data_IF_852901066760
#
_entry.id   IF_852901066760
#
_cell.length_a   1.000
_cell.length_b   1.000
_cell.length_c   1.000
_cell.angle_alpha   90.00
_cell.angle_beta   90.00
_cell.angle_gamma   90.00
#
_symmetry.space_group_name_H-M   'P 1'
#
loop_
_entity.id
_entity.type
_entity.pdbx_description
1 polymer ?
#
# COMPACT_ATOMS: atom_id res chain seq x y z
N UNK A 1 34.04 -15.98 28.67
CA UNK A 1 34.11 -15.21 30.44
C UNK A 1 33.84 -14.08 30.28
N UNK A 2 32.33 -13.55 31.07
CA UNK A 2 32.54 -12.36 30.60
C UNK A 2 32.90 -10.89 30.84
N UNK A 3 32.66 -10.00 30.31
CA UNK A 3 32.43 -8.31 30.51
C UNK A 3 31.92 -7.88 29.72
N UNK A 4 30.83 -7.70 30.17
CA UNK A 4 29.67 -6.53 29.85
C UNK A 4 29.65 -5.56 29.91
N UNK A 5 29.80 -4.61 29.26
CA UNK A 5 30.15 -2.64 29.77
C UNK A 5 28.92 -2.69 30.04
N UNK A 6 28.55 -2.25 31.75
CA UNK A 6 27.46 -1.94 32.05
C UNK A 6 26.71 -0.30 31.71
N UNK A 7 26.25 -0.19 31.12
CA UNK A 7 25.46 1.21 31.00
C UNK A 7 24.84 1.56 31.80
N UNK A 8 25.24 2.76 32.44
CA UNK A 8 24.35 3.16 33.40
C UNK A 8 23.17 3.93 32.83
N UNK A 9 22.35 3.75 34.23
CA UNK A 9 20.92 4.38 33.68
C UNK A 9 20.93 6.05 35.06
N UNK A 10 21.51 6.97 34.24
CA UNK A 10 21.61 8.43 34.82
C UNK A 10 21.21 9.65 33.61
N UNK A 11 19.87 10.19 34.13
CA UNK A 11 19.45 11.41 33.93
C UNK A 11 18.97 11.77 32.09
N UNK A 12 18.25 10.40 31.66
CA UNK A 12 18.25 10.28 30.20
C UNK A 12 17.27 11.80 30.22
N UNK A 13 18.00 13.00 29.65
CA UNK A 13 17.42 13.61 28.63
C UNK A 13 17.07 13.03 26.85
N UNK A 14 16.37 13.49 26.46
CA UNK A 14 15.69 12.71 25.04
C UNK A 14 17.26 12.96 24.52
N UNK A 15 17.67 11.27 24.14
CA UNK A 15 19.14 11.37 23.07
C UNK A 15 19.12 11.76 21.74
N UNK A 16 20.06 12.70 21.57
CA UNK A 16 20.16 12.88 20.28
C UNK A 16 20.37 11.97 19.34
N UNK A 17 21.44 10.48 19.41
CA UNK A 17 20.62 9.13 19.16
C UNK A 17 19.58 8.73 18.74
N UNK A 18 18.53 9.11 19.48
CA UNK A 18 17.63 8.74 19.66
C UNK A 18 16.25 9.19 18.73
N UNK A 19 16.70 10.51 18.56
CA UNK A 19 16.07 11.29 17.53
C UNK A 19 16.45 11.01 16.18
N UNK A 20 17.82 10.76 16.17
CA UNK A 20 18.72 10.10 15.14
C UNK A 20 18.16 8.88 14.13
N UNK A 21 18.00 7.91 15.47
CA UNK A 21 17.34 6.75 15.11
C UNK A 21 15.70 6.61 14.47
N UNK A 22 15.50 7.37 15.60
CA UNK A 22 13.90 7.77 14.88
C UNK A 22 13.62 8.24 13.26
N UNK A 23 14.34 9.21 13.25
CA UNK A 23 14.52 9.73 11.73
C UNK A 23 15.24 8.78 10.76
N UNK A 24 16.02 8.24 11.17
CA UNK A 24 16.21 7.14 10.17
C UNK A 24 15.76 6.19 9.85
N UNK A 25 14.08 5.80 10.88
CA UNK A 25 13.38 5.05 10.31
C UNK A 25 12.21 6.08 9.63
N UNK A 26 12.17 7.00 9.46
CA UNK A 26 11.50 7.89 8.27
C UNK A 26 10.28 8.60 9.20
N UNK A 27 10.41 8.79 10.51
CA UNK A 27 9.48 9.07 11.15
C UNK A 27 9.91 10.79 11.34
N UNK A 28 8.82 11.70 11.13
CA UNK A 28 8.72 13.30 10.87
C UNK A 28 8.79 13.75 12.07
N UNK A 29 9.59 15.02 12.23
CA UNK A 29 10.38 15.61 13.82
C UNK A 29 9.06 15.89 14.26
N UNK A 30 7.60 16.41 14.22
CA UNK A 30 6.74 16.53 14.51
C UNK A 30 5.92 15.48 15.21
N UNK A 31 6.65 14.19 14.60
CA UNK A 31 5.94 13.10 15.29
C UNK A 31 6.78 12.21 16.33
N UNK A 32 8.23 12.66 16.09
CA UNK A 32 9.40 12.45 17.01
C UNK A 32 8.86 13.36 18.03
N UNK A 33 8.91 14.60 18.13
CA UNK A 33 8.43 15.58 19.36
C UNK A 33 7.11 14.76 20.40
N UNK A 34 6.04 15.09 19.64
CA UNK A 34 4.91 14.24 20.32
C UNK A 34 5.11 12.41 21.00
N UNK A 35 6.13 12.02 20.20
CA UNK A 35 6.32 10.52 21.08
C UNK A 35 7.48 10.65 22.29
N UNK A 36 8.43 11.80 22.13
CA UNK A 36 9.33 12.49 23.08
C UNK A 36 8.50 12.76 24.53
N UNK A 37 7.51 13.59 23.86
CA UNK A 37 6.25 14.20 25.33
C UNK A 37 5.59 13.32 25.65
N UNK A 38 4.87 12.33 25.16
CA UNK A 38 4.07 11.26 25.71
C UNK A 38 5.24 10.47 26.61
N UNK A 39 6.60 10.17 26.16
CA UNK A 39 7.83 9.67 27.04
C UNK A 39 7.96 10.72 28.40
N UNK A 40 7.63 11.66 28.20
CA UNK A 40 7.83 12.97 29.68
C UNK A 40 8.87 13.62 29.13
N UNK A 41 9.57 14.04 28.30
CA UNK A 41 10.61 14.46 27.57
C UNK A 41 10.26 16.11 27.87
N UNK A 42 11.08 17.00 28.25
CA UNK A 42 10.59 18.31 28.31
C UNK A 42 11.05 19.24 26.57
N UNK A 43 10.03 20.25 26.43
CA UNK A 43 10.69 20.95 24.85
C UNK A 43 11.49 21.13 24.59
N UNK A 44 12.06 21.85 25.70
CA UNK A 44 13.69 22.54 25.97
C UNK A 44 14.70 21.45 25.26
N UNK A 45 14.09 20.12 26.12
CA UNK A 45 15.23 18.97 26.05
C UNK A 45 14.80 18.38 24.79
N UNK A 46 13.90 18.15 24.51
CA UNK A 46 13.80 17.98 22.96
C UNK A 46 14.45 18.55 21.37
N UNK A 47 14.06 20.11 21.73
CA UNK A 47 14.94 21.01 20.69
C UNK A 47 16.20 20.76 21.00
N UNK A 48 16.64 21.08 21.93
CA UNK A 48 18.46 20.66 21.90
C UNK A 48 18.92 19.64 21.46
N UNK A 49 18.26 18.62 21.68
CA UNK A 49 18.60 17.28 21.46
C UNK A 49 18.45 16.95 19.74
N UNK A 50 17.53 17.63 19.39
CA UNK A 50 17.33 18.01 17.49
C UNK A 50 18.39 18.42 16.83
N UNK A 51 18.75 19.66 17.40
CA UNK A 51 19.82 20.45 16.85
C UNK A 51 21.19 19.73 16.94
N UNK A 52 21.61 19.28 18.00
CA UNK A 52 22.43 18.49 18.21
C UNK A 52 22.40 17.08 17.38
N UNK A 53 21.36 16.65 16.95
CA UNK A 53 21.16 15.42 15.71
C UNK A 53 21.20 15.76 14.51
N UNK A 54 20.59 17.51 14.58
CA UNK A 54 20.93 18.07 13.28
C UNK A 54 22.40 18.50 12.69
N UNK A 55 23.45 19.10 13.52
CA UNK A 55 24.53 18.93 13.75
C UNK A 55 25.83 18.14 13.55
N UNK A 56 25.44 16.79 14.13
CA UNK A 56 26.28 15.86 13.94
C UNK A 56 25.70 15.19 12.20
N UNK A 57 24.65 15.40 11.55
CA UNK A 57 24.48 14.63 10.48
C UNK A 57 24.60 15.87 9.02
N UNK A 58 24.73 16.78 9.46
CA UNK A 58 25.33 17.79 8.62
C UNK A 58 25.95 17.80 7.62
N UNK A 59 26.64 17.07 6.47
CA UNK A 59 27.55 17.00 5.60
C UNK A 59 28.87 18.16 5.76
N UNK A 60 30.34 18.26 6.28
CA UNK A 60 30.93 18.75 6.16
C UNK A 60 31.18 19.34 4.76
N UNK A 61 30.44 20.61 4.47
CA UNK A 61 30.52 21.52 3.56
C UNK A 61 31.15 22.41 4.08
N UNK A 62 32.33 22.89 3.56
CA UNK A 62 32.99 24.13 4.06
C UNK A 62 32.27 25.40 4.18
N UNK A 63 31.94 25.79 5.15
CA UNK A 63 31.61 27.38 5.27
C UNK A 63 32.54 28.15 5.06
N UNK A 64 32.48 29.36 4.16
CA UNK A 64 32.92 30.19 4.00
C UNK A 64 32.26 31.37 4.70
N UNK A 65 33.23 31.69 5.69
CA UNK A 65 32.17 32.72 7.07
C UNK A 65 32.59 33.83 6.15
N UNK A 66 31.70 34.98 6.36
CA UNK A 66 31.43 36.24 6.18
C UNK A 66 31.82 36.80 8.30
N UNK A 67 33.12 37.73 7.67
CA UNK A 67 33.91 38.19 8.92
C UNK A 67 32.50 39.53 9.58
N UNK A 68 32.67 39.41 10.49
CA UNK A 68 32.67 41.19 11.95
C UNK A 68 32.20 42.18 11.46
N UNK A 69 31.66 42.71 12.60
CA UNK A 69 31.69 43.91 12.82
C UNK A 69 32.10 44.16 14.45
N UNK A 70 33.31 44.67 14.67
CA UNK A 70 33.90 45.03 15.65
C UNK A 70 33.81 46.48 16.70
N UNK A 71 33.42 47.10 17.96
CA UNK A 71 32.84 47.99 18.02
C UNK A 71 34.68 48.13 18.43
N UNK A 72 35.02 49.87 18.60
CA UNK A 72 36.33 50.16 18.86
C UNK A 72 36.31 50.97 19.75
N UNK A 73 37.66 50.81 20.86
CA UNK A 73 37.45 51.37 22.20
C UNK A 73 37.76 53.00 22.19
N UNK A 74 36.94 53.53 23.22
CA UNK A 74 38.09 54.52 23.37
C UNK A 74 37.94 55.06 24.82
N UNK A 75 39.09 55.57 25.26
CA UNK A 75 40.20 55.55 26.69
C UNK A 75 39.29 56.56 27.21
N UNK A 76 39.44 56.57 28.64
CA UNK A 76 39.75 57.25 29.65
C UNK A 76 39.66 56.50 31.53
N UNK A 77 40.77 57.34 32.42
CA UNK A 77 41.02 56.80 33.38
C UNK A 77 39.96 57.69 34.57
N UNK A 78 40.25 56.77 35.45
CA UNK A 78 40.08 57.54 37.07
C UNK A 78 39.17 58.42 37.88
N UNK A 79 39.21 57.51 39.25
CA UNK A 79 38.87 58.26 40.54
C UNK A 79 36.81 58.45 40.45
N UNK A 80 36.25 57.87 41.56
CA UNK A 80 36.34 57.59 42.83
C UNK A 80 35.36 58.37 43.35
N UNK A 81 35.05 58.54 44.81
CA UNK A 81 34.22 58.87 45.22
C UNK A 81 32.94 59.70 45.20
N UNK A 82 31.79 59.03 44.96
CA UNK A 82 30.40 60.08 45.21
C UNK A 82 29.15 59.48 45.26
N UNK A 83 28.67 58.95 46.57
CA UNK A 83 26.83 58.77 46.53
C UNK A 83 26.50 59.69 46.09
N UNK A 84 25.54 59.54 44.98
CA UNK A 84 24.39 60.19 44.60
C UNK A 84 23.20 59.69 43.86
N UNK A 85 22.43 59.37 44.75
CA UNK A 85 20.49 59.67 44.24
C UNK A 85 20.71 58.88 43.54
N UNK A 86 19.63 57.69 43.90
CA UNK A 86 18.94 56.99 42.70
C UNK A 86 17.65 57.86 42.61
N UNK A 87 17.71 59.10 41.29
CA UNK A 87 16.78 59.64 41.13
C UNK A 87 15.63 58.20 39.61
N UNK A 88 14.77 58.05 40.58
CA UNK A 88 13.13 57.47 40.53
C UNK A 88 12.79 58.28 39.36
N UNK A 89 13.17 58.64 38.07
CA UNK A 89 12.45 59.48 37.34
C UNK A 89 12.46 59.26 35.70
N UNK A 90 12.41 57.86 35.59
CA UNK A 90 11.87 57.55 34.16
C UNK A 90 10.69 56.12 34.00
N UNK A 91 9.93 56.21 33.93
CA UNK A 91 9.36 54.79 34.07
C UNK A 91 7.64 54.92 33.36
N UNK A 92 7.80 55.95 32.78
CA UNK A 92 6.29 55.76 32.03
C UNK A 92 6.55 55.75 30.17
N UNK A 93 7.77 56.10 29.53
CA UNK A 93 8.32 55.89 28.43
C UNK A 93 8.62 54.52 28.16
N UNK A 94 9.46 53.77 28.81
CA UNK A 94 9.49 52.54 28.79
C UNK A 94 8.62 51.51 28.69
N UNK A 95 7.25 51.56 29.82
CA UNK A 95 6.21 51.18 29.36
C UNK A 95 5.17 51.41 28.38
N UNK A 96 5.04 52.37 27.86
CA UNK A 96 4.60 52.75 26.69
C UNK A 96 5.24 51.62 25.69
N UNK A 97 6.19 51.84 25.49
CA UNK A 97 6.89 51.11 24.56
C UNK A 97 6.78 49.75 24.70
N UNK A 98 7.10 49.09 25.65
CA UNK A 98 6.58 47.79 26.14
C UNK A 98 4.85 47.65 25.65
N UNK A 99 3.72 48.41 26.39
CA UNK A 99 2.49 47.82 25.52
C UNK A 99 2.42 48.17 24.29
N UNK A 100 3.45 48.97 23.78
CA UNK A 100 2.94 49.05 21.97
C UNK A 100 3.36 47.90 21.29
N UNK A 101 4.47 47.69 21.85
CA UNK A 101 5.00 46.18 21.34
C UNK A 101 4.43 44.72 21.74
N UNK A 102 3.71 44.81 22.83
CA UNK A 102 3.18 43.81 23.53
C UNK A 102 1.64 44.00 22.97
N UNK A 103 0.55 44.89 22.32
CA UNK A 103 -0.19 44.99 21.70
C UNK A 103 0.08 44.07 20.20
N UNK A 104 1.25 44.84 19.86
CA UNK A 104 1.37 44.14 18.30
C UNK A 104 1.44 42.75 18.34
N UNK A 105 1.99 42.56 19.28
CA UNK A 105 2.58 41.21 19.56
C UNK A 105 0.92 39.97 19.52
N UNK A 106 0.01 40.50 20.59
CA UNK A 106 -0.83 40.13 21.01
C UNK A 106 -1.36 39.77 19.39
N UNK A 107 -2.19 41.21 18.54
CA UNK A 107 -3.16 41.04 17.21
C UNK A 107 -2.36 40.24 16.36
N UNK A 108 -1.09 40.49 16.65
CA UNK A 108 -0.32 39.23 15.45
C UNK A 108 -0.38 37.90 15.91
N UNK A 109 -0.53 37.49 17.21
CA UNK A 109 -0.73 36.00 17.55
C UNK A 109 -2.40 35.67 17.22
N UNK A 110 -2.64 36.73 17.78
CA UNK A 110 -4.29 36.87 17.71
C UNK A 110 -4.96 36.15 15.82
N UNK A 111 -4.76 37.19 14.93
CA UNK A 111 -4.73 36.77 13.72
C UNK A 111 -3.96 35.01 13.16
N UNK A 112 -2.93 35.22 13.72
CA UNK A 112 -2.51 33.50 13.41
C UNK A 112 -3.86 32.51 14.05
N UNK A 113 -3.94 32.71 15.48
CA UNK A 113 -4.64 31.71 15.83
C UNK A 113 -6.15 31.47 15.17
N UNK A 114 -6.74 32.68 14.94
CA UNK A 114 -7.96 33.25 13.79
C UNK A 114 -7.73 32.03 12.56
N UNK A 115 -6.37 32.59 12.06
CA UNK A 115 -6.37 31.59 10.67
C UNK A 115 -6.39 30.19 11.13
N UNK A 116 -5.69 29.88 11.85
CA UNK A 116 -5.62 27.73 11.95
C UNK A 116 -6.93 27.69 12.40
N UNK A 117 -7.72 28.36 13.57
CA UNK A 117 -9.37 28.25 13.74
C UNK A 117 -9.81 27.96 12.42
N UNK A 118 -9.81 29.42 11.69
CA UNK A 118 -10.74 28.79 10.14
C UNK A 118 -10.18 27.29 9.31
N UNK A 119 -9.28 27.42 9.51
CA UNK A 119 -8.25 25.65 8.81
C UNK A 119 -8.99 24.59 9.53
N UNK A 120 -9.01 24.60 10.82
CA UNK A 120 -9.54 23.76 11.27
C UNK A 120 -11.11 23.52 10.97
N UNK A 121 -11.98 24.59 11.09
CA UNK A 121 -13.30 24.70 10.63
C UNK A 121 -13.66 24.34 9.24
N UNK A 122 -12.71 24.66 8.41
CA UNK A 122 -12.10 23.84 6.83
C UNK A 122 -11.92 22.44 6.79
N UNK A 123 -11.36 21.84 8.14
CA UNK A 123 -11.25 20.40 7.56
C UNK A 123 -12.05 19.99 8.19
N UNK A 124 -12.90 19.94 9.17
CA UNK A 124 -13.76 19.86 10.14
C UNK A 124 -15.16 19.89 8.98
N UNK A 125 -15.77 20.45 8.21
CA UNK A 125 -16.57 20.55 7.11
C UNK A 125 -15.86 19.64 5.70
N UNK A 126 -14.82 19.15 5.35
CA UNK A 126 -14.10 18.60 4.24
C UNK A 126 -14.28 17.21 4.97
N UNK A 127 -14.10 16.80 6.33
CA UNK A 127 -13.94 15.72 7.11
C UNK A 127 -15.67 15.04 7.61
N UNK A 128 -16.74 15.89 7.82
CA UNK A 128 -18.55 15.52 7.42
C UNK A 128 -18.42 15.36 5.92
N UNK A 129 -18.44 15.92 5.32
CA UNK A 129 -18.40 15.85 3.72
C UNK A 129 -17.64 14.59 3.43
N UNK A 130 -16.56 14.19 3.70
CA UNK A 130 -15.98 12.88 3.32
C UNK A 130 -16.92 11.51 4.16
N UNK A 131 -17.03 11.98 5.44
CA UNK A 131 -17.53 10.68 5.96
C UNK A 131 -19.45 10.46 5.49
N UNK A 132 -20.02 11.53 5.38
CA UNK A 132 -21.04 10.93 4.46
C UNK A 132 -21.24 10.69 3.37
N UNK A 133 -20.03 10.88 2.43
CA UNK A 133 -19.98 10.00 1.26
C UNK A 133 -19.47 9.07 1.49
N UNK A 134 -18.65 8.37 2.56
CA UNK A 134 -18.42 6.93 2.64
C UNK A 134 -19.38 6.24 3.32
N UNK A 135 -20.40 7.03 4.05
CA UNK A 135 -21.35 6.51 4.47
C UNK A 135 -22.34 5.95 3.46
N UNK A 136 -22.89 6.81 1.95
CA UNK A 136 -23.58 6.80 0.79
C UNK A 136 -22.75 4.96 0.41
N UNK A 137 -21.21 5.30 0.24
CA UNK A 137 -20.88 4.30 -0.63
C UNK A 137 -21.13 2.96 0.22
N UNK A 138 -21.08 2.85 1.89
CA UNK A 138 -20.97 2.01 2.01
C UNK A 138 -22.73 1.11 2.10
N UNK A 139 -23.78 2.07 2.22
CA UNK A 139 -24.69 1.39 1.64
C UNK A 139 -24.94 1.26 0.16
N UNK A 140 -24.51 1.86 -0.82
CA UNK A 140 -24.17 1.52 -2.55
C UNK A 140 -23.29 0.38 -2.09
N UNK A 141 -22.41 -0.06 -1.54
CA UNK A 141 -22.18 -1.70 -1.42
C UNK A 141 -22.52 -2.22 -0.57
N UNK A 142 -23.38 -2.44 0.56
CA UNK A 142 -23.92 -3.16 0.73
C UNK A 142 -25.14 -3.58 -0.08
N UNK A 143 -26.00 -2.72 -1.40
CA UNK A 143 -27.02 -3.14 -2.08
C UNK A 143 -26.49 -3.89 -3.28
N UNK A 144 -24.98 -3.61 -3.85
CA UNK A 144 -24.80 -4.24 -4.85
C UNK A 144 -24.26 -5.79 -4.13
N UNK A 145 -24.14 -6.03 -3.56
CA UNK A 145 -23.73 -7.01 -2.41
C UNK A 145 -24.91 -8.08 -2.13
N UNK A 146 -26.07 -7.17 -1.84
CA UNK A 146 -27.36 -8.49 -1.87
C UNK A 146 -27.84 -8.42 -3.38
N UNK A 147 -27.78 -7.22 -4.47
CA UNK A 147 -27.83 -7.71 -5.11
C UNK A 147 -27.25 -9.00 -6.43
N UNK A 148 -25.57 -9.23 -5.89
CA UNK A 148 -25.31 -10.06 -6.31
C UNK A 148 -24.99 -11.50 -5.67
N UNK A 149 -25.67 -11.08 -4.50
CA UNK A 149 -25.84 -12.81 -3.63
C UNK A 149 -27.23 -13.12 -4.10
N UNK A 150 -28.42 -12.38 -4.33
CA UNK A 150 -29.38 -12.79 -5.32
C UNK A 150 -29.53 -13.08 -6.37
N UNK A 151 -28.24 -12.91 -7.60
CA UNK A 151 -28.18 -13.55 -8.67
C UNK A 151 -27.02 -14.24 -8.96
N UNK A 152 -26.08 -14.30 -7.60
CA UNK A 152 -25.43 -15.56 -7.65
C UNK A 152 -26.37 -17.08 -7.18
N UNK A 153 -27.20 -16.82 -5.77
CA UNK A 153 -28.18 -17.89 -5.51
C UNK A 153 -29.15 -17.91 -6.69
N UNK A 154 -30.00 -17.02 -7.29
CA UNK A 154 -30.58 -17.65 -8.57
C UNK A 154 -29.75 -18.46 -9.92
N UNK A 155 -28.46 -18.38 -10.23
CA UNK A 155 -27.31 -19.18 -10.68
C UNK A 155 -27.53 -20.12 -10.09
N UNK A 156 -26.79 -20.60 -9.08
CA UNK A 156 -26.78 -21.62 -8.41
C UNK A 156 -28.13 -22.34 -8.70
N UNK A 157 -29.25 -22.20 -8.56
CA UNK A 157 -30.65 -22.42 -8.41
C UNK A 157 -30.81 -22.76 -10.11
N UNK A 158 -30.76 -22.24 -10.81
CA UNK A 158 -30.81 -22.47 -12.15
C UNK A 158 -29.45 -23.52 -12.73
N UNK A 159 -28.48 -23.47 -11.90
CA UNK A 159 -27.67 -24.39 -12.35
C UNK A 159 -27.91 -26.29 -11.68
N UNK A 160 -28.21 -25.97 -10.62
CA UNK A 160 -29.01 -27.16 -9.60
C UNK A 160 -30.35 -27.67 -10.60
N UNK A 161 -30.92 -27.04 -11.13
CA UNK A 161 -31.91 -27.53 -12.02
C UNK A 161 -31.69 -27.74 -13.26
N UNK A 162 -30.39 -27.40 -13.81
CA UNK A 162 -29.99 -28.14 -14.96
C UNK A 162 -29.33 -29.36 -15.31
N UNK A 163 -28.31 -29.11 -14.05
CA UNK A 163 -27.87 -30.90 -13.28
C UNK A 163 -29.09 -32.03 -13.19
N UNK A 164 -30.19 -31.46 -12.87
CA UNK A 164 -30.82 -32.50 -12.41
C UNK A 164 -31.62 -32.91 -13.59
N UNK A 165 -31.65 -31.54 -14.64
CA UNK A 165 -32.36 -32.03 -16.13
C UNK A 165 -31.22 -33.02 -17.11
N UNK A 166 -29.78 -32.52 -17.04
CA UNK A 166 -28.82 -33.32 -17.41
C UNK A 166 -28.99 -34.72 -16.77
N UNK A 167 -28.90 -35.17 -15.62
CA UNK A 167 -28.93 -36.35 -14.55
C UNK A 167 -30.16 -36.61 -15.03
N UNK A 168 -31.70 -36.66 -15.30
CA UNK A 168 -32.32 -37.43 -16.04
C UNK A 168 -32.33 -37.34 -17.50
N UNK A 169 -31.66 -36.90 -18.43
CA UNK A 169 -31.40 -37.10 -19.77
C UNK A 169 -30.26 -37.95 -19.85
N UNK A 170 -29.39 -38.06 -18.93
CA UNK A 170 -28.23 -39.49 -18.82
C UNK A 170 -29.39 -40.25 -18.64
N UNK A 171 -29.82 -40.36 -17.02
CA UNK A 171 -30.71 -41.77 -17.49
C UNK A 171 -31.51 -42.31 -18.51
N UNK A 172 -31.88 -41.19 -19.51
CA UNK A 172 -32.75 -41.86 -20.71
C UNK A 172 -31.96 -42.33 -21.39
N UNK A 173 -30.98 -41.55 -21.76
CA UNK A 173 -29.31 -42.24 -22.59
C UNK A 173 -28.96 -43.40 -21.99
N UNK A 174 -28.97 -43.91 -20.81
CA UNK A 174 -28.79 -45.09 -20.15
C UNK A 174 -29.49 -45.99 -20.52
N UNK A 175 -30.58 -46.06 -20.86
CA UNK A 175 -31.84 -46.88 -21.10
C UNK A 175 -31.97 -47.29 -22.07
N UNK A 176 -31.47 -46.06 -23.26
CA UNK A 176 -30.98 -46.30 -24.47
C UNK A 176 -30.34 -46.90 -25.40
N UNK A 177 -28.70 -47.09 -24.30
CA UNK A 177 -27.66 -47.62 -24.45
C UNK A 177 -27.57 -48.84 -24.00
N UNK A 178 -28.46 -49.26 -22.86
CA UNK A 178 -29.10 -50.52 -22.60
C UNK A 178 -30.24 -51.46 -23.50
N UNK A 179 -30.44 -50.72 -24.34
CA UNK A 179 -31.29 -51.48 -25.10
C UNK A 179 -30.61 -51.73 -26.73
N UNK A 180 -29.94 -50.72 -26.82
CA UNK A 180 -29.18 -50.87 -28.00
C UNK A 180 -28.16 -51.86 -28.27
N UNK A 181 -26.56 -51.93 -26.85
CA UNK A 181 -25.85 -52.87 -26.35
C UNK A 181 -26.49 -54.61 -26.97
N UNK A 182 -27.09 -54.77 -26.57
CA UNK A 182 -27.61 -56.27 -26.86
C UNK A 182 -27.86 -56.45 -28.88
N UNK A 183 -28.75 -55.41 -29.28
CA UNK A 183 -29.20 -55.34 -30.26
C UNK A 183 -28.09 -55.13 -31.33
N UNK A 184 -26.63 -54.52 -30.65
CA UNK A 184 -25.38 -53.79 -31.21
C UNK A 184 -24.56 -55.37 -31.78
N UNK A 185 -24.63 -55.76 -30.11
CA UNK A 185 -23.62 -57.64 -30.33
C UNK A 185 -24.45 -58.37 -30.86
N UNK A 186 -25.90 -58.45 -30.90
CA UNK A 186 -26.34 -59.49 -31.92
C UNK A 186 -25.96 -59.38 -33.65
N UNK A 187 -25.92 -58.02 -33.64
CA UNK A 187 -25.75 -57.86 -35.11
C UNK A 187 -24.56 -57.50 -35.65
N UNK A 188 -23.53 -57.10 -34.67
CA UNK A 188 -21.83 -58.23 -34.73
C UNK A 188 -21.84 -59.28 -35.09
N UNK A 189 -22.28 -60.27 -33.82
CA UNK A 189 -22.49 -61.66 -33.92
C UNK A 189 -23.03 -62.09 -35.27
N UNK A 190 -24.22 -61.68 -35.46
CA UNK A 190 -24.67 -61.72 -36.90
C UNK A 190 -23.43 -61.73 -38.41
N UNK A 191 -23.10 -60.66 -38.15
CA UNK A 191 -21.75 -60.31 -39.24
C UNK A 191 -21.04 -61.04 -39.28
N UNK A 192 -20.24 -61.34 -37.79
CA UNK A 192 -18.98 -62.02 -38.12
C UNK A 192 -19.38 -63.60 -38.26
N UNK A 193 -21.28 -64.21 -38.30
CA UNK A 193 -21.57 -65.72 -38.90
C UNK A 193 -21.49 -65.37 -40.38
N UNK A 194 -22.09 -64.44 -40.91
CA UNK A 194 -22.02 -63.61 -41.93
C UNK A 194 -20.51 -64.21 -43.28
N UNK A 195 -19.78 -63.40 -42.40
CA UNK A 195 -18.35 -63.29 -43.18
C UNK A 195 -17.72 -64.66 -42.69
N UNK A 196 -17.94 -65.16 -41.84
CA UNK A 196 -17.10 -66.51 -41.51
C UNK A 196 -17.48 -67.83 -42.50
N UNK A 197 -19.14 -67.47 -42.84
CA UNK A 197 -19.85 -68.37 -43.62
C UNK A 197 -19.57 -67.82 -45.49
N UNK A 198 -18.95 -66.76 -45.34
CA UNK A 198 -18.29 -66.40 -46.54
C UNK A 198 -17.15 -67.46 -46.93
N UNK A 199 -17.05 -68.69 -47.47
CA UNK A 199 -16.03 -68.80 -48.10
C UNK A 199 -15.00 -67.84 -48.61
N UNK A 200 -13.70 -67.93 -48.19
CA UNK A 200 -12.88 -66.75 -48.71
C UNK A 200 -12.53 -67.43 -49.70
N UNK A 201 -12.92 -65.96 -50.98
CA UNK A 201 -13.08 -66.17 -52.36
C UNK A 201 -11.42 -66.09 -52.91
N UNK A 202 -10.99 -67.32 -52.67
CA UNK A 202 -9.84 -67.12 -53.50
C UNK A 202 -9.95 -67.58 -54.97
N UNK A 203 -9.04 -66.35 -55.68
CA UNK A 203 -9.39 -66.82 -57.13
C UNK A 203 -8.54 -67.48 -57.38
N UNK A 204 -8.76 -69.00 -57.86
CA UNK A 204 -8.19 -70.22 -58.87
C UNK A 204 -7.82 -69.81 -59.85
N UNK A 205 -6.58 -69.51 -60.48
CA UNK A 205 -6.26 -68.84 -61.74
C UNK A 205 -6.26 -70.18 -62.98
N UNK A 206 -7.54 -69.69 -63.64
CA UNK A 206 -7.89 -70.56 -64.77
C UNK A 206 -6.94 -70.71 -65.69
N UNK A 207 -6.40 -72.18 -66.03
CA UNK A 207 -5.80 -72.49 -67.31
C UNK A 207 -6.59 -72.41 -68.04
N UNK A 208 -6.37 -71.25 -68.69
CA UNK A 208 -7.00 -71.36 -70.90
C UNK A 208 -5.68 -71.26 -71.68
N UNK A 209 -5.59 -71.94 -72.82
CA UNK A 209 -5.15 -71.69 -74.07
C UNK A 209 -3.62 -71.90 -74.05
N UNK A 210 -3.64 -73.92 -74.34
CA UNK A 210 -2.46 -74.46 -75.21
C UNK A 210 -3.01 -73.77 -76.59
N UNK A 211 -1.81 -72.71 -77.56
CA UNK A 211 -1.83 -72.63 -78.71
C UNK A 211 -2.41 -71.20 -79.57
N UNK A 212 -0.94 -70.90 -79.70
CA UNK A 212 -0.68 -70.62 -81.46
C UNK A 212 0.82 -69.98 -81.55
N UNK A 213 1.63 -70.81 -82.09
CA UNK A 213 3.08 -70.15 -82.86
C UNK A 213 2.36 -69.37 -83.83
N UNK A 214 3.06 -68.89 -83.84
CA UNK A 214 3.29 -67.49 -85.10
C UNK A 214 4.26 -66.55 -84.75
N UNK A 215 6.03 -66.81 -84.99
CA UNK A 215 6.80 -66.71 -85.70
C UNK A 215 7.22 -65.10 -86.31
N UNK A 216 8.59 -64.54 -85.83
CA UNK A 216 8.77 -63.95 -86.68
C UNK A 216 8.36 -62.12 -86.30
N UNK A 217 9.06 -61.16 -86.41
CA UNK A 217 10.44 -60.86 -86.15
C UNK A 217 11.14 -59.89 -85.82
N UNK A 218 12.16 -58.79 -85.19
CA UNK A 218 12.55 -57.83 -84.48
C UNK A 218 12.90 -56.44 -85.08
N UNK A 219 13.21 -55.83 -85.15
CA UNK A 219 13.35 -54.23 -86.04
C UNK A 219 12.83 -53.15 -85.26
N UNK A 220 12.93 -51.99 -84.27
CA UNK A 220 14.71 -51.65 -84.15
C UNK A 220 14.23 -50.22 -83.47
#
# INVERSE_FOLDING_TARGET
MALFGKQQPGTGGATASQIQSMRQQGYADNQIIQMLQNQGYQSQQIFEAMSMAEAANAPQQQMAMPQQQVYPAQDQRMMGGGQELYDVGSSVDDRERIEEVAEAIIDEKWNDLLKDINKISDFNAKTESRLTKIEQDIKNLRDNFDSLHRGVLGKISDYDRNLVSVGTEIKAMEKVFQKILPAFTDNVNRLARITDSMPSVHPQPQKQGQGMVVKKRPME
#
